data_IF_246104711400
#
_entry.id   IF_246104711400
#
_cell.length_a   1.000
_cell.length_b   1.000
_cell.length_c   1.000
_cell.angle_alpha   90.00
_cell.angle_beta   90.00
_cell.angle_gamma   90.00
#
_symmetry.space_group_name_H-M   'P 1'
#
loop_
_entity.id
_entity.type
_entity.pdbx_description
1 polymer ?
#
# COMPACT_ATOMS: atom_id res chain seq x y z
N UNK A 1 16.45 13.16 -28.64
CA UNK A 1 15.10 13.58 -28.50
C UNK A 1 14.98 14.40 -27.86
N UNK A 2 14.25 15.77 -28.83
CA UNK A 2 13.92 16.53 -27.93
C UNK A 2 12.13 17.20 -27.71
N UNK A 3 11.80 17.28 -26.29
CA UNK A 3 10.91 17.54 -25.87
C UNK A 3 9.85 17.79 -26.73
N UNK A 4 8.76 17.06 -26.76
CA UNK A 4 7.57 17.83 -27.77
C UNK A 4 6.65 18.62 -26.69
N UNK A 5 6.69 19.79 -27.43
CA UNK A 5 5.69 20.61 -26.75
C UNK A 5 4.59 20.96 -26.94
N UNK A 6 3.64 20.81 -25.80
CA UNK A 6 2.28 20.96 -26.20
C UNK A 6 1.86 22.27 -26.31
N UNK A 7 1.59 22.81 -27.13
CA UNK A 7 1.01 24.10 -27.21
C UNK A 7 -0.69 23.98 -27.61
N UNK A 8 -1.40 24.92 -27.24
CA UNK A 8 -2.83 24.93 -27.12
C UNK A 8 -3.18 25.71 -28.62
N UNK A 9 -3.35 25.13 -29.45
CA UNK A 9 -3.79 25.77 -30.83
C UNK A 9 -5.04 26.02 -30.85
N UNK A 10 -5.62 27.75 -31.50
CA UNK A 10 -6.48 27.71 -31.79
C UNK A 10 -7.53 26.60 -32.65
N UNK A 11 -8.76 26.70 -32.56
CA UNK A 11 -9.40 25.20 -33.18
C UNK A 11 -8.96 25.12 -34.69
N UNK A 12 -9.30 26.26 -35.35
CA UNK A 12 -8.60 26.83 -36.81
C UNK A 12 -7.85 26.22 -37.32
N UNK A 13 -6.43 26.12 -36.46
CA UNK A 13 -5.54 25.63 -37.05
C UNK A 13 -5.00 23.66 -36.68
N UNK A 14 -6.15 23.31 -35.74
CA UNK A 14 -6.01 21.89 -34.98
C UNK A 14 -6.26 20.76 -36.80
N UNK A 15 -4.94 20.07 -36.88
CA UNK A 15 -5.40 19.01 -38.07
C UNK A 15 -6.03 18.16 -37.42
N UNK A 16 -6.42 17.32 -38.10
CA UNK A 16 -6.90 15.91 -37.46
C UNK A 16 -5.64 14.68 -37.73
N UNK A 17 -4.83 14.85 -36.45
CA UNK A 17 -4.01 13.87 -36.57
C UNK A 17 -4.84 12.11 -36.83
N UNK A 18 -4.39 11.43 -37.36
CA UNK A 18 -5.01 10.06 -37.94
C UNK A 18 -3.68 9.31 -36.88
N UNK A 19 -4.77 8.58 -36.37
CA UNK A 19 -3.81 7.35 -35.15
C UNK A 19 -3.89 7.23 -34.19
N UNK A 20 -4.02 8.37 -33.56
CA UNK A 20 -4.30 8.30 -32.13
C UNK A 20 -5.99 8.88 -31.79
N UNK A 21 -6.88 8.44 -31.34
CA UNK A 21 -7.94 8.63 -30.79
C UNK A 21 -7.95 9.72 -29.94
N UNK A 22 -7.80 10.90 -30.53
CA UNK A 22 -8.09 12.30 -30.09
C UNK A 22 -9.47 12.14 -28.96
N UNK A 23 -9.27 12.22 -27.77
CA UNK A 23 -10.57 12.01 -26.74
C UNK A 23 -10.88 13.84 -27.22
N UNK A 24 -11.86 14.24 -27.72
CA UNK A 24 -12.76 15.48 -28.29
C UNK A 24 -13.77 14.96 -27.11
N UNK A 25 -13.57 15.80 -26.03
CA UNK A 25 -14.63 16.12 -25.48
C UNK A 25 -15.49 16.81 -26.13
N UNK A 26 -16.82 16.27 -26.72
CA UNK A 26 -17.63 16.45 -27.49
C UNK A 26 -18.32 17.69 -27.21
N UNK A 27 -18.64 17.46 -25.95
CA UNK A 27 -19.27 18.38 -24.83
C UNK A 27 -18.60 18.93 -23.79
N UNK A 28 -18.67 19.96 -23.72
CA UNK A 28 -18.16 21.16 -22.70
C UNK A 28 -18.77 20.77 -21.30
N UNK A 29 -19.95 20.53 -21.66
CA UNK A 29 -20.83 20.11 -20.22
C UNK A 29 -20.91 19.30 -19.60
N UNK A 30 -20.63 18.30 -20.32
CA UNK A 30 -20.00 16.87 -20.17
C UNK A 30 -18.76 16.86 -19.22
N UNK A 31 -17.80 17.65 -19.92
CA UNK A 31 -16.60 17.76 -19.36
C UNK A 31 -16.58 18.43 -17.90
N UNK A 32 -17.50 19.07 -18.39
CA UNK A 32 -18.14 20.19 -16.92
C UNK A 32 -18.32 19.24 -15.68
N UNK A 33 -19.63 18.44 -16.14
CA UNK A 33 -20.25 17.19 -15.02
C UNK A 33 -18.63 16.58 -14.90
N UNK A 34 -18.16 16.18 -15.29
CA UNK A 34 -17.28 14.56 -14.83
C UNK A 34 -16.20 14.94 -14.17
N UNK A 35 -15.46 16.57 -14.20
CA UNK A 35 -15.27 17.36 -13.59
C UNK A 35 -15.12 17.15 -12.15
N UNK A 36 -16.71 17.88 -12.37
CA UNK A 36 -17.40 18.01 -10.54
C UNK A 36 -17.16 16.50 -9.76
N UNK A 37 -17.97 15.45 -10.58
CA UNK A 37 -17.93 14.03 -9.98
C UNK A 37 -16.63 13.54 -10.14
N UNK A 38 -15.40 13.92 -10.81
CA UNK A 38 -13.68 13.45 -10.24
C UNK A 38 -13.86 14.11 -8.54
N UNK A 39 -13.92 15.42 -8.43
CA UNK A 39 -13.86 16.69 -7.87
C UNK A 39 -14.05 15.75 -6.02
N UNK A 40 -15.89 15.59 -6.48
CA UNK A 40 -16.63 14.84 -5.55
C UNK A 40 -15.60 13.72 -4.85
N UNK A 41 -15.48 12.70 -5.86
CA UNK A 41 -15.38 11.32 -5.36
C UNK A 41 -13.83 11.74 -4.88
N UNK A 42 -13.11 12.58 -5.43
CA UNK A 42 -11.45 12.21 -4.59
C UNK A 42 -11.75 13.46 -3.12
N UNK A 43 -12.68 13.95 -3.05
CA UNK A 43 -12.59 14.74 -1.96
C UNK A 43 -13.35 13.49 -0.72
N UNK A 44 -14.73 13.15 -1.24
CA UNK A 44 -15.19 11.86 -0.54
C UNK A 44 -13.86 10.67 -0.08
N UNK A 45 -13.18 10.70 -0.95
CA UNK A 45 -11.88 9.35 -1.00
C UNK A 45 -10.98 10.12 0.40
N UNK A 46 -10.61 11.33 0.11
CA UNK A 46 -9.84 12.03 1.09
C UNK A 46 -10.19 11.98 2.29
N UNK A 47 -11.29 12.27 2.41
CA UNK A 47 -12.47 12.08 3.98
C UNK A 47 -12.18 10.79 4.01
N UNK A 48 -12.82 9.88 3.55
CA UNK A 48 -12.49 8.07 4.02
C UNK A 48 -11.46 7.80 4.58
N UNK A 49 -10.04 8.17 3.67
CA UNK A 49 -8.72 7.36 3.92
C UNK A 49 -8.32 8.57 5.39
N UNK A 50 -8.86 9.63 5.50
CA UNK A 50 -8.58 10.76 6.86
C UNK A 50 -9.62 9.81 7.78
N UNK A 51 -10.73 9.87 7.69
CA UNK A 51 -11.40 9.25 9.11
C UNK A 51 -10.41 7.47 9.46
N UNK A 52 -10.27 7.14 8.39
CA UNK A 52 -9.54 5.45 8.54
C UNK A 52 -8.89 6.00 9.37
N UNK A 53 -7.40 6.36 8.79
CA UNK A 53 -6.17 6.61 9.43
C UNK A 53 -6.33 7.04 10.71
N UNK A 54 -7.41 8.01 11.02
CA UNK A 54 -7.49 8.53 12.53
C UNK A 54 -7.73 7.20 13.28
N UNK A 55 -8.65 6.44 12.96
CA UNK A 55 -9.33 5.40 13.63
C UNK A 55 -8.63 4.38 13.84
N UNK A 56 -7.39 3.91 13.14
CA UNK A 56 -6.29 2.91 12.76
C UNK A 56 -5.42 3.39 13.81
N UNK A 57 -4.80 4.84 14.07
CA UNK A 57 -3.69 5.16 14.57
C UNK A 57 -3.13 4.89 15.72
N UNK A 58 -4.15 4.44 16.66
CA UNK A 58 -4.17 3.93 18.04
C UNK A 58 -3.72 2.48 17.99
N UNK A 59 -4.08 1.57 17.44
CA UNK A 59 -3.77 0.44 17.15
C UNK A 59 -2.52 0.14 16.52
N UNK A 60 -1.99 1.25 15.47
CA UNK A 60 -0.81 0.91 15.16
C UNK A 60 0.34 1.17 16.33
N UNK A 61 0.09 2.35 16.76
CA UNK A 61 0.74 2.87 18.67
C UNK A 61 0.84 1.49 19.31
N UNK A 62 -0.68 0.96 19.72
CA UNK A 62 -0.58 -0.06 20.81
C UNK A 62 0.18 -1.27 20.12
N UNK A 63 0.12 -1.71 18.80
CA UNK A 63 1.01 -2.58 18.12
C UNK A 63 2.83 -2.63 18.10
N UNK A 64 2.82 -1.11 18.17
CA UNK A 64 4.27 -0.77 18.10
C UNK A 64 4.80 -0.60 19.60
N UNK A 65 4.19 -0.63 20.67
CA UNK A 65 4.53 -1.04 21.76
C UNK A 65 4.72 -1.69 22.14
N UNK A 66 3.50 -3.03 22.27
CA UNK A 66 4.20 -4.39 21.80
C UNK A 66 5.45 -4.93 21.43
N UNK A 67 5.37 -4.46 20.28
CA UNK A 67 6.56 -5.48 19.15
C UNK A 67 8.40 -4.49 20.07
N UNK A 68 7.82 -3.31 20.70
CA UNK A 68 9.03 -2.86 21.29
C UNK A 68 9.30 -3.63 22.50
N UNK A 69 8.07 -4.07 23.12
CA UNK A 69 8.19 -4.96 24.52
C UNK A 69 8.86 -6.15 24.27
N UNK A 70 8.61 -6.68 23.11
CA UNK A 70 8.88 -7.63 22.81
C UNK A 70 10.73 -7.80 22.54
N UNK A 71 10.55 -6.91 22.19
CA UNK A 71 12.10 -6.31 21.53
C UNK A 71 13.13 -6.59 22.90
N UNK A 72 12.41 -5.69 23.63
CA UNK A 72 13.40 -5.53 24.91
C UNK A 72 13.42 -6.51 25.67
N UNK A 73 12.07 -7.53 25.70
CA UNK A 73 12.51 -8.45 26.84
C UNK A 73 13.31 -9.52 26.16
N UNK A 74 13.70 -9.40 24.54
CA UNK A 74 14.17 -10.46 24.07
C UNK A 74 13.74 -11.58 23.54
N UNK A 75 12.58 -11.85 23.19
CA UNK A 75 12.09 -13.10 22.53
C UNK A 75 12.03 -13.05 20.99
N UNK A 76 11.79 -11.55 20.55
CA UNK A 76 11.74 -11.17 19.28
C UNK A 76 13.25 -10.51 18.85
N UNK A 77 13.91 -10.75 17.64
CA UNK A 77 15.45 -9.95 17.40
C UNK A 77 15.01 -8.40 16.95
N UNK A 78 15.33 -7.86 16.22
CA UNK A 78 15.34 -6.21 15.36
C UNK A 78 14.75 -6.36 14.53
N UNK A 79 14.77 -7.39 13.65
CA UNK A 79 13.80 -8.45 12.33
C UNK A 79 12.70 -8.73 12.84
N UNK A 80 12.26 -8.40 13.77
CA UNK A 80 10.99 -8.86 14.50
C UNK A 80 10.77 -10.72 14.39
N UNK A 81 11.86 -11.22 14.34
CA UNK A 81 12.18 -12.86 14.24
C UNK A 81 12.40 -13.25 15.89
N UNK A 82 11.70 -14.70 15.85
CA UNK A 82 11.57 -15.19 17.67
C UNK A 82 13.49 -15.64 17.39
N UNK A 83 13.97 -15.23 18.79
CA UNK A 83 15.44 -15.56 19.27
C UNK A 83 15.30 -16.58 19.45
N UNK A 84 14.68 -17.57 20.22
CA UNK A 84 14.62 -18.50 20.67
C UNK A 84 14.00 -19.28 19.39
N UNK A 85 14.66 -20.65 18.81
CA UNK A 85 14.01 -21.99 18.44
C UNK A 85 12.73 -22.26 19.11
N UNK A 86 11.29 -22.49 18.73
CA UNK A 86 10.46 -23.16 19.34
C UNK A 86 10.97 -23.84 20.36
N UNK A 87 10.42 -23.98 21.65
CA UNK A 87 10.84 -24.96 22.45
C UNK A 87 9.57 -26.71 22.45
N UNK A 88 9.98 -27.20 21.17
CA UNK A 88 9.11 -28.42 20.56
C UNK A 88 9.55 -29.75 21.65
N UNK A 89 8.16 -29.86 22.30
CA UNK A 89 8.42 -30.97 23.46
C UNK A 89 9.34 -32.44 22.56
N UNK A 90 9.76 -33.49 23.37
CA UNK A 90 10.92 -33.87 22.63
C UNK A 90 10.16 -35.16 21.20
N UNK A 91 8.51 -35.61 21.84
CA UNK A 91 7.80 -36.29 21.07
C UNK A 91 7.83 -36.02 19.81
N UNK A 92 8.04 -34.15 19.72
CA UNK A 92 7.83 -33.99 18.22
C UNK A 92 9.33 -33.47 17.75
N UNK A 93 10.53 -34.16 18.13
CA UNK A 93 11.30 -34.09 17.41
C UNK A 93 11.83 -35.27 16.45
N UNK A 94 11.95 -34.86 15.06
CA UNK A 94 12.00 -36.02 14.06
C UNK A 94 13.19 -36.92 14.15
N UNK A 95 13.87 -36.91 14.89
CA UNK A 95 14.97 -37.97 15.67
C UNK A 95 14.89 -38.81 16.55
N UNK A 96 13.61 -38.79 17.43
CA UNK A 96 12.89 -39.31 18.94
C UNK A 96 13.93 -38.52 19.69
N UNK A 97 13.69 -39.35 20.74
CA UNK A 97 14.84 -39.00 22.20
C UNK A 97 16.04 -39.17 21.97
N UNK A 98 17.14 -38.60 22.38
CA UNK A 98 18.48 -39.39 22.40
C UNK A 98 18.72 -41.03 22.98
N UNK A 99 19.01 -41.85 21.67
CA UNK A 99 19.65 -42.67 22.66
C UNK A 99 20.36 -42.99 23.68
N UNK A 100 20.00 -43.31 24.69
CA UNK A 100 21.36 -43.43 26.27
C UNK A 100 22.33 -44.77 25.44
N UNK A 101 23.52 -44.14 25.74
CA UNK A 101 24.42 -45.20 25.32
C UNK A 101 24.33 -46.15 26.27
N UNK A 102 24.87 -47.62 25.79
CA UNK A 102 25.63 -48.66 26.93
C UNK A 102 26.32 -48.19 28.09
N UNK A 103 25.73 -48.30 29.18
CA UNK A 103 26.68 -48.12 30.10
C UNK A 103 27.25 -49.58 30.30
#
# INVERSE_FOLDING_TARGET
>A
MDPVRIEDLPDEERQPFHGITNIVVMDPEFGRAAAARIGELHTAMLTFVRAYARAIHPAIEEMGRIFQALRDAGPIDESGKPTRSPDRPAWQSPYGPPRRGPR
#
